data_IF_873811221813
#
_entry.id   IF_873811221813
#
_cell.length_a   1.000
_cell.length_b   1.000
_cell.length_c   1.000
_cell.angle_alpha   90.00
_cell.angle_beta   90.00
_cell.angle_gamma   90.00
#
_symmetry.space_group_name_H-M   'P 1'
#
loop_
_entity.id
_entity.type
_entity.pdbx_description
1 polymer ?
#
# COMPACT_ATOMS: atom_id res chain seq x y z
N UNK A 1 16.87 -41.57 -7.31
CA UNK A 1 16.10 -40.64 -7.38
C UNK A 1 15.98 -39.95 -7.97
N UNK A 2 14.29 -39.82 -8.76
CA UNK A 2 13.86 -39.22 -9.98
C UNK A 2 14.01 -37.92 -9.67
N UNK A 3 13.92 -36.77 -10.52
CA UNK A 3 14.14 -35.33 -10.35
C UNK A 3 12.72 -34.74 -10.01
N UNK A 4 11.77 -35.75 -11.22
CA UNK A 4 10.07 -35.52 -10.90
C UNK A 4 9.09 -35.73 -9.47
N UNK A 5 10.06 -36.05 -8.56
CA UNK A 5 9.77 -36.14 -7.18
C UNK A 5 9.97 -34.95 -6.09
N UNK A 6 10.79 -34.08 -7.09
CA UNK A 6 10.77 -32.94 -5.93
C UNK A 6 10.60 -31.57 -6.65
N UNK A 7 10.44 -31.85 -8.05
CA UNK A 7 9.65 -29.82 -8.78
C UNK A 7 8.31 -30.09 -8.24
N UNK A 8 7.66 -31.24 -8.17
CA UNK A 8 5.87 -30.86 -7.71
C UNK A 8 5.57 -30.24 -6.58
N UNK A 9 6.85 -30.67 -5.45
CA UNK A 9 6.39 -29.94 -4.38
C UNK A 9 6.94 -28.52 -3.99
N UNK A 10 8.36 -29.10 -4.83
CA UNK A 10 8.56 -27.31 -5.43
C UNK A 10 8.15 -26.18 -5.98
N UNK A 11 7.47 -26.46 -6.78
CA UNK A 11 6.18 -25.90 -7.84
C UNK A 11 5.19 -25.49 -6.86
N UNK A 12 4.70 -26.34 -6.38
CA UNK A 12 3.25 -26.17 -5.16
C UNK A 12 3.97 -24.83 -4.28
N UNK A 13 4.86 -25.04 -3.38
CA UNK A 13 5.48 -24.22 -2.43
C UNK A 13 5.69 -22.79 -3.03
N UNK A 14 5.83 -22.79 -4.23
CA UNK A 14 6.52 -21.34 -5.14
C UNK A 14 4.86 -20.82 -5.19
N UNK A 15 3.80 -21.47 -5.63
CA UNK A 15 2.64 -20.84 -5.47
C UNK A 15 2.09 -20.48 -4.62
N UNK A 16 2.41 -20.91 -3.52
CA UNK A 16 1.57 -21.02 -2.02
C UNK A 16 2.42 -19.64 -1.40
N UNK A 17 3.65 -19.75 -1.51
CA UNK A 17 4.52 -18.50 -0.72
C UNK A 17 3.92 -17.43 -1.69
N UNK A 18 4.05 -17.40 -3.29
CA UNK A 18 3.71 -16.26 -4.02
C UNK A 18 2.05 -15.15 -3.76
N UNK A 19 1.10 -16.62 -3.54
CA UNK A 19 -0.50 -16.45 -3.17
C UNK A 19 -0.20 -15.66 -1.61
N UNK A 20 0.86 -16.33 -0.52
CA UNK A 20 0.36 -15.18 0.23
C UNK A 20 1.07 -14.60 0.22
N UNK A 21 2.58 -13.97 -0.40
CA UNK A 21 2.86 -12.76 -0.88
C UNK A 21 1.78 -11.53 -1.33
N UNK A 22 1.12 -12.11 -2.70
CA UNK A 22 -0.16 -11.39 -3.16
C UNK A 22 -1.10 -11.35 -1.72
N UNK A 23 -1.56 -12.00 -0.90
CA UNK A 23 -2.97 -11.65 -0.20
C UNK A 23 -1.87 -10.93 0.91
N UNK A 24 -0.41 -10.82 1.48
CA UNK A 24 -0.18 -10.15 2.29
C UNK A 24 -0.24 -8.30 1.45
N UNK A 25 0.31 -8.19 0.36
CA UNK A 25 0.11 -6.78 -0.50
C UNK A 25 -1.39 -6.20 -0.63
N UNK A 26 -2.50 -6.75 -0.59
CA UNK A 26 -3.40 -6.64 -0.70
C UNK A 26 -4.11 -6.03 0.15
N UNK A 27 -4.10 -7.05 1.48
CA UNK A 27 -4.98 -7.08 2.66
C UNK A 27 -4.29 -6.40 3.79
N UNK A 28 -2.38 -5.99 3.44
CA UNK A 28 -1.83 -5.44 4.84
C UNK A 28 -2.92 -4.09 4.90
N UNK A 29 -2.47 -3.70 6.32
CA UNK A 29 -3.26 -2.66 6.97
C UNK A 29 -2.35 -1.37 6.64
N UNK A 30 -3.52 -0.54 5.86
CA UNK A 30 -2.59 1.02 5.59
C UNK A 30 -2.49 2.23 6.73
N UNK A 31 -2.62 1.80 8.08
CA UNK A 31 -2.65 2.48 8.82
C UNK A 31 -1.22 3.20 8.69
N UNK A 32 -0.44 2.96 8.13
CA UNK A 32 0.86 3.38 8.21
C UNK A 32 1.20 4.60 6.77
N UNK A 33 0.30 4.21 6.17
CA UNK A 33 -0.12 5.43 5.29
C UNK A 33 -0.37 6.63 5.44
N UNK A 34 -1.43 6.40 6.15
CA UNK A 34 -2.57 6.95 7.00
C UNK A 34 -1.44 8.55 7.72
N UNK A 35 -0.73 7.86 8.56
CA UNK A 35 0.27 8.25 9.12
C UNK A 35 1.44 8.99 8.41
N UNK A 36 2.00 8.56 7.48
CA UNK A 36 3.37 8.85 6.88
C UNK A 36 2.22 10.52 6.31
N UNK A 37 1.05 10.50 5.21
CA UNK A 37 0.31 11.16 5.11
C UNK A 37 0.18 12.38 5.76
N UNK A 38 -0.32 11.87 7.21
CA UNK A 38 -0.81 12.68 8.03
C UNK A 38 0.84 13.25 8.62
N UNK A 39 1.74 13.16 8.88
CA UNK A 39 3.11 13.42 8.88
C UNK A 39 3.40 14.39 7.95
N UNK A 40 3.26 14.08 6.40
CA UNK A 40 3.73 15.00 5.69
C UNK A 40 2.84 16.64 5.63
N UNK A 41 1.81 16.45 5.51
CA UNK A 41 0.52 17.32 5.37
C UNK A 41 0.52 18.10 6.10
N UNK A 42 1.07 17.61 7.74
CA UNK A 42 0.39 18.14 9.18
C UNK A 42 1.71 18.64 9.96
N UNK A 43 2.64 18.11 9.67
CA UNK A 43 4.10 17.97 10.89
C UNK A 43 3.37 17.50 12.28
N UNK A 44 3.91 18.42 12.94
CA UNK A 44 3.36 17.89 14.68
C UNK A 44 2.22 18.09 14.85
N UNK A 45 1.35 18.88 13.80
CA UNK A 45 -0.15 19.50 14.08
C UNK A 45 -1.36 18.54 13.94
N UNK A 46 -1.70 17.66 14.57
CA UNK A 46 -2.42 16.65 14.41
C UNK A 46 -3.58 17.32 13.30
N UNK A 47 -3.88 16.70 12.04
CA UNK A 47 -5.35 17.22 10.85
C UNK A 47 -6.05 15.84 10.98
N UNK A 48 -7.18 16.75 10.43
CA UNK A 48 -7.92 15.42 10.10
C UNK A 48 -7.73 15.09 8.75
N UNK A 49 -7.00 13.78 8.87
CA UNK A 49 -6.66 12.64 7.21
C UNK A 49 -7.89 11.98 6.98
N UNK A 50 -8.54 12.15 5.60
CA UNK A 50 -9.81 11.55 5.33
C UNK A 50 -9.30 10.49 4.05
N UNK A 51 -9.59 9.19 4.02
CA UNK A 51 -9.70 8.68 2.76
C UNK A 51 -10.61 9.22 1.41
N UNK A 52 -10.29 9.58 0.60
CA UNK A 52 -11.64 9.97 -0.16
C UNK A 52 -12.05 8.63 -1.42
N UNK A 53 -10.68 7.93 -2.25
CA UNK A 53 -10.48 6.88 -3.10
C UNK A 53 -9.43 6.06 -2.26
N UNK A 54 -10.20 4.48 -2.94
CA UNK A 54 -9.36 3.67 -2.31
C UNK A 54 -9.22 2.73 -4.06
N UNK A 55 -8.12 2.58 -4.88
CA UNK A 55 -7.82 1.28 -5.69
C UNK A 55 -7.26 0.29 -5.39
N UNK A 56 -7.36 -1.02 -4.80
CA UNK A 56 -6.72 -2.06 -4.66
C UNK A 56 -6.75 -3.03 -5.65
N UNK A 57 -5.56 -3.22 -6.41
CA UNK A 57 -5.35 -4.58 -7.23
C UNK A 57 -4.05 -5.39 -6.89
N UNK A 58 -4.17 -6.50 -7.33
CA UNK A 58 -2.91 -7.40 -7.53
C UNK A 58 -1.62 -6.74 -7.40
N UNK A 59 -1.66 -5.62 -8.54
CA UNK A 59 -0.26 -5.67 -8.90
C UNK A 59 0.23 -4.05 -8.90
N UNK A 60 -1.01 -2.97 -8.52
CA UNK A 60 -1.12 -1.59 -8.32
C UNK A 60 -2.36 -1.12 -6.95
N UNK A 61 -1.68 -0.53 -6.22
CA UNK A 61 -2.67 -0.17 -4.91
C UNK A 61 -2.82 1.44 -5.30
N UNK A 62 -3.41 2.26 -5.53
CA UNK A 62 -3.76 3.85 -5.38
C UNK A 62 -4.26 4.07 -4.33
N UNK A 63 -3.97 5.30 -3.32
CA UNK A 63 -4.85 5.70 -2.22
C UNK A 63 -4.86 7.26 -2.60
N UNK A 64 -6.11 7.67 -2.13
CA UNK A 64 -6.27 9.32 -2.41
C UNK A 64 -6.93 9.46 -1.35
N UNK A 65 -6.09 10.48 -0.48
CA UNK A 65 -6.28 10.99 0.69
C UNK A 65 -6.62 13.00 0.94
N UNK A 66 -7.18 12.80 1.34
CA UNK A 66 -7.61 14.69 1.71
C UNK A 66 -7.09 14.78 2.98
N UNK A 67 -6.55 15.68 3.17
CA UNK A 67 -6.40 16.54 4.77
C UNK A 67 -6.50 18.05 4.98
N UNK A 68 -7.03 17.88 5.89
CA UNK A 68 -7.88 19.40 6.59
C UNK A 68 -7.28 19.89 7.24
N UNK A 69 -6.72 20.99 7.58
CA UNK A 69 -6.36 21.55 8.59
C UNK A 69 -7.01 23.09 8.87
N UNK A 70 -7.09 23.21 10.43
CA UNK A 70 -7.54 24.51 10.27
C UNK A 70 -6.70 25.60 10.31
N UNK A 71 -7.03 26.73 9.99
CA UNK A 71 -8.04 27.68 8.97
C UNK A 71 -8.44 27.93 7.87
N UNK A 72 -8.66 26.44 7.03
CA UNK A 72 -8.95 26.48 5.72
C UNK A 72 -7.53 25.77 4.70
N UNK A 73 -6.85 24.89 4.73
CA UNK A 73 -6.26 24.43 4.04
C UNK A 73 -6.46 22.90 3.88
N UNK A 74 -7.05 22.28 2.32
CA UNK A 74 -7.47 20.90 2.27
C UNK A 74 -6.66 20.75 0.81
N UNK A 75 -6.19 19.81 1.28
CA UNK A 75 -4.40 19.37 0.37
C UNK A 75 -5.16 17.84 0.16
N UNK A 76 -5.18 17.40 -1.12
CA UNK A 76 -5.09 16.36 -1.48
C UNK A 76 -3.43 15.34 -1.91
N UNK A 77 -3.71 14.00 -1.62
CA UNK A 77 -2.54 12.92 -1.87
C UNK A 77 -2.68 12.06 -2.40
N UNK A 78 -2.10 11.87 -3.17
CA UNK A 78 -2.18 10.70 -3.86
C UNK A 78 -1.35 10.07 -3.50
N UNK A 79 -1.01 8.80 -2.89
CA UNK A 79 -0.65 7.90 -2.93
C UNK A 79 -0.41 6.36 -3.83
N UNK A 80 0.83 6.34 -4.34
CA UNK A 80 0.99 5.09 -4.87
C UNK A 80 2.15 4.09 -4.52
N UNK A 81 2.34 2.60 -4.61
CA UNK A 81 3.13 2.00 -4.72
C UNK A 81 4.48 1.68 -5.35
N UNK A 82 6.08 2.03 -4.64
CA UNK A 82 6.69 2.48 -5.67
C UNK A 82 7.48 1.51 -6.81
N UNK A 83 7.00 0.19 -6.29
CA UNK A 83 6.78 -0.99 -7.51
C UNK A 83 6.05 -2.65 -7.41
N UNK A 84 5.81 -2.85 -8.11
CA UNK A 84 4.81 -4.26 -8.29
C UNK A 84 5.10 -4.93 -7.06
N UNK A 85 4.24 -5.45 -6.04
CA UNK A 85 3.78 -6.24 -4.77
C UNK A 85 5.09 -5.74 -3.67
N UNK A 86 6.26 -4.92 -3.90
CA UNK A 86 7.14 -4.85 -2.82
C UNK A 86 7.42 -2.85 -3.46
N UNK A 87 8.33 -2.80 -2.11
CA UNK A 87 8.55 -1.08 -1.78
C UNK A 87 7.46 -0.18 -0.84
N UNK A 88 8.02 0.66 -0.64
CA UNK A 88 7.14 1.30 0.09
C UNK A 88 6.13 2.46 -0.74
N UNK A 89 5.31 3.28 -0.08
CA UNK A 89 4.66 3.78 -0.70
C UNK A 89 5.05 5.36 -1.08
N UNK A 90 5.19 5.79 -2.19
CA UNK A 90 5.08 7.13 -2.77
C UNK A 90 3.81 7.66 -2.55
N UNK A 91 3.99 9.23 -1.88
CA UNK A 91 2.66 9.70 -2.17
C UNK A 91 3.15 11.47 -2.21
N UNK A 92 2.33 11.75 -3.20
CA UNK A 92 2.81 13.15 -3.77
C UNK A 92 1.32 14.15 -3.47
N UNK A 93 1.75 15.33 -3.48
CA UNK A 93 0.69 16.03 -3.26
C UNK A 93 0.00 16.46 -4.50
N UNK A 94 -1.30 16.20 -5.13
CA UNK A 94 -1.97 16.57 -6.39
C UNK A 94 -2.31 18.05 -6.48
#
# INVERSE_FOLDING_TARGET
MAASTFIRPAISLTLVSLTVLGATNVYSDNSKLKASVEAQACGKVGCAVRLIREERSAFSQKFEFQTSMKPITTESFVCERAAILLGDYTCVPE
#
